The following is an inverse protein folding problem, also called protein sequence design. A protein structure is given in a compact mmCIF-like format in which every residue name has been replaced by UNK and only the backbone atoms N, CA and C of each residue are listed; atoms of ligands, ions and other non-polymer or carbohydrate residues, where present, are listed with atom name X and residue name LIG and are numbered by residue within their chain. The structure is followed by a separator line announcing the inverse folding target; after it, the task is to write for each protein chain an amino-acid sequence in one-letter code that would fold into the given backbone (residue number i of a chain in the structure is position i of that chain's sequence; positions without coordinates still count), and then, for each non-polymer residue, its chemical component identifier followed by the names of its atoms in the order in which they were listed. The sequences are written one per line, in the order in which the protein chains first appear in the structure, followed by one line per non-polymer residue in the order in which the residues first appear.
data_IF_556318733286
#
_entry.id   IF_556318733286
#
_cell.length_a   1.000
_cell.length_b   1.000
_cell.length_c   1.000
_cell.angle_alpha   90.00
_cell.angle_beta   90.00
_cell.angle_gamma   90.00
#
_symmetry.space_group_name_H-M   'P 1'
#
loop_
_entity.id
_entity.type
_entity.pdbx_description
1 polymer ?
#
# COMPACT_ATOMS: atom_id res chain seq x y z
N UNK A 1 30.41 -16.46 22.04
CA UNK A 1 30.68 -15.11 21.77
C UNK A 1 30.82 -15.36 19.97
N UNK A 2 30.12 -14.43 19.28
CA UNK A 2 30.05 -14.35 17.90
C UNK A 2 31.76 -14.02 17.75
N UNK A 3 32.18 -14.35 16.35
CA UNK A 3 33.07 -13.78 15.87
C UNK A 3 32.84 -12.11 15.33
N UNK A 4 33.97 -11.53 14.46
CA UNK A 4 33.49 -10.42 14.11
C UNK A 4 32.89 -10.12 12.70
N UNK A 5 32.46 -11.36 11.74
CA UNK A 5 31.95 -11.30 10.92
C UNK A 5 30.71 -11.84 11.44
N UNK A 6 30.11 -12.31 12.75
CA UNK A 6 28.83 -13.10 13.14
C UNK A 6 28.22 -11.71 13.87
N UNK A 7 29.16 -10.32 14.64
CA UNK A 7 28.89 -9.30 14.78
C UNK A 7 28.11 -8.37 13.43
N UNK A 8 29.08 -8.42 12.31
CA UNK A 8 28.65 -7.51 11.54
C UNK A 8 27.45 -7.83 10.93
N UNK A 9 27.05 -9.27 10.83
CA UNK A 9 25.63 -9.77 10.77
C UNK A 9 24.64 -9.38 11.18
N UNK A 10 24.90 -9.28 12.44
CA UNK A 10 23.77 -9.01 13.47
C UNK A 10 23.52 -7.77 13.35
N UNK A 11 24.27 -7.08 13.37
CA UNK A 11 24.19 -5.28 13.11
C UNK A 11 23.60 -4.95 12.09
N UNK A 12 24.01 -5.47 10.68
CA UNK A 12 23.55 -5.39 8.97
C UNK A 12 22.24 -5.77 9.49
N UNK A 13 21.24 -6.82 10.07
CA UNK A 13 20.10 -7.40 9.99
C UNK A 13 18.90 -6.30 10.73
N UNK A 14 19.94 -6.01 12.37
CA UNK A 14 19.14 -5.05 13.11
C UNK A 14 18.96 -4.02 12.31
N UNK A 15 20.12 -3.23 11.68
CA UNK A 15 19.73 -1.96 11.03
C UNK A 15 18.54 -2.26 9.84
N UNK A 16 18.29 -3.49 9.41
CA UNK A 16 18.07 -3.48 8.39
C UNK A 16 15.93 -3.44 8.69
N UNK A 17 16.18 -3.90 9.85
CA UNK A 17 15.03 -4.24 10.81
C UNK A 17 14.56 -2.59 11.36
N UNK A 18 15.51 -2.19 11.53
CA UNK A 18 14.76 -0.98 12.45
C UNK A 18 14.71 0.16 10.91
N UNK A 19 15.42 0.18 9.90
CA UNK A 19 15.09 1.03 8.37
C UNK A 19 13.80 0.69 8.05
N UNK A 20 12.97 -0.68 8.15
CA UNK A 20 12.11 -1.43 7.67
C UNK A 20 10.92 -0.65 8.41
N UNK A 21 10.98 -0.63 9.38
CA UNK A 21 10.22 -0.11 10.69
C UNK A 21 10.08 1.06 10.19
N UNK A 22 11.27 2.18 10.75
CA UNK A 22 10.98 3.51 10.02
C UNK A 22 10.20 3.36 8.50
N UNK A 23 10.06 2.61 7.93
CA UNK A 23 9.94 2.89 6.23
C UNK A 23 8.03 2.42 6.54
N UNK A 24 7.87 1.38 6.92
CA UNK A 24 6.57 1.18 7.30
C UNK A 24 5.56 2.36 8.49
N UNK A 25 6.23 2.90 8.98
CA UNK A 25 5.48 3.92 9.87
C UNK A 25 5.35 5.20 8.97
N UNK A 26 6.23 5.41 8.34
CA UNK A 26 6.37 6.50 7.67
C UNK A 26 4.94 6.24 6.10
N UNK A 27 5.24 4.88 5.29
CA UNK A 27 4.35 4.47 4.60
C UNK A 27 2.99 4.83 5.33
N UNK A 28 2.77 4.19 6.53
CA UNK A 28 1.02 4.49 7.57
C UNK A 28 1.17 5.68 8.04
N UNK A 29 1.65 6.81 7.62
CA UNK A 29 0.98 8.19 7.34
C UNK A 29 -0.20 8.70 6.29
N UNK A 30 -0.71 9.70 6.21
CA UNK A 30 -1.16 9.91 5.11
C UNK A 30 -0.36 10.86 4.10
N UNK A 31 0.75 11.15 4.36
CA UNK A 31 2.08 11.38 3.29
C UNK A 31 1.59 10.44 2.73
N UNK A 32 2.28 9.31 3.46
CA UNK A 32 2.73 7.86 2.79
C UNK A 32 1.85 7.18 1.68
N UNK A 33 0.48 7.43 2.48
CA UNK A 33 -0.81 7.00 1.48
C UNK A 33 -0.87 7.83 0.28
N UNK A 34 -0.62 9.06 0.54
CA UNK A 34 -0.61 10.05 -1.03
C UNK A 34 0.26 9.58 -2.09
N UNK A 35 1.56 9.39 -1.55
CA UNK A 35 2.60 8.89 -2.49
C UNK A 35 1.95 7.63 -3.37
N UNK A 36 1.34 6.40 -2.81
CA UNK A 36 0.60 5.71 -3.52
C UNK A 36 -0.41 6.03 -4.10
N UNK A 37 -1.12 6.62 -3.63
CA UNK A 37 -2.06 7.39 -4.68
C UNK A 37 -2.14 8.32 -5.82
N UNK A 38 -0.79 9.03 -5.43
CA UNK A 38 0.09 10.11 -6.89
C UNK A 38 0.42 8.62 -7.42
N UNK A 39 1.35 7.49 -7.43
CA UNK A 39 2.13 6.72 -8.21
C UNK A 39 0.78 6.40 -8.36
N UNK A 40 -0.02 6.01 -8.17
CA UNK A 40 -1.60 5.25 -8.91
C UNK A 40 -2.28 6.05 -9.90
N UNK A 41 -2.64 7.08 -9.73
CA UNK A 41 -2.78 8.23 -10.38
C UNK A 41 -2.16 8.50 -11.74
N UNK A 42 -0.60 8.25 -12.00
CA UNK A 42 0.29 8.35 -13.16
C UNK A 42 -0.15 6.96 -13.86
N UNK A 43 -0.60 6.29 -13.28
CA UNK A 43 -0.60 4.53 -13.95
C UNK A 43 -2.11 4.21 -14.19
N UNK A 44 -2.83 5.42 -14.10
CA UNK A 44 -4.27 5.83 -14.78
C UNK A 44 -5.44 5.10 -13.83
N UNK A 45 -4.84 5.27 -12.31
CA UNK A 45 -5.98 4.65 -11.66
C UNK A 45 -6.42 6.20 -10.55
N UNK A 46 -7.67 6.37 -10.19
CA UNK A 46 -8.00 7.14 -9.56
C UNK A 46 -8.95 6.58 -8.04
N UNK A 47 -8.63 6.94 -6.76
CA UNK A 47 -8.65 6.32 -5.37
C UNK A 47 -9.63 6.83 -4.59
N UNK A 48 -10.87 5.58 -4.73
CA UNK A 48 -11.87 6.05 -3.34
C UNK A 48 -11.44 5.81 -1.87
N UNK A 49 -11.12 6.60 -0.72
CA UNK A 49 -10.80 5.99 0.17
C UNK A 49 -11.90 6.25 1.43
N UNK A 50 -12.56 5.32 2.02
CA UNK A 50 -14.04 6.02 2.61
C UNK A 50 -13.21 5.28 4.26
N UNK A 51 -13.74 5.76 5.32
CA UNK A 51 -13.69 5.63 6.18
C UNK A 51 -15.10 5.16 7.08
N UNK A 52 -15.34 3.95 7.46
CA UNK A 52 -16.27 3.35 8.34
C UNK A 52 -16.14 3.23 10.11
N UNK A 53 -16.14 4.49 10.32
CA UNK A 53 -15.85 4.84 11.96
C UNK A 53 -14.59 3.49 12.59
N UNK A 54 -15.14 3.07 13.47
CA UNK A 54 -14.22 1.98 14.32
C UNK A 54 -14.08 0.53 13.50
N UNK A 55 -15.25 0.31 12.48
CA UNK A 55 -14.96 -0.95 11.24
C UNK A 55 -14.05 -1.07 10.78
N UNK A 56 -13.60 0.07 10.10
CA UNK A 56 -11.89 0.41 9.79
C UNK A 56 -12.20 0.83 7.96
N UNK A 57 -11.47 0.85 7.23
CA UNK A 57 -11.00 1.19 6.30
C UNK A 57 -11.59 0.74 4.49
N UNK A 58 -12.18 1.30 3.92
CA UNK A 58 -11.87 0.77 2.68
C UNK A 58 -11.50 1.36 1.64
N UNK A 59 -10.79 0.73 0.35
CA UNK A 59 -10.30 1.62 -0.54
C UNK A 59 -10.05 1.19 -1.81
N UNK A 60 -10.97 2.01 -2.53
CA UNK A 60 -11.18 1.47 -3.76
C UNK A 60 -10.24 2.01 -4.90
N UNK A 61 -9.44 1.25 -6.17
CA UNK A 61 -9.01 2.17 -7.04
C UNK A 61 -10.17 1.64 -8.29
N UNK A 62 -10.25 2.89 -8.93
CA UNK A 62 -11.13 2.52 -11.04
C UNK A 62 -9.89 2.92 -11.92
N UNK A 63 -9.98 3.01 -13.08
CA UNK A 63 -9.07 3.30 -14.17
C UNK A 63 -9.93 4.85 -13.83
N UNK A 64 -9.49 5.71 -14.12
CA UNK A 64 -9.08 7.15 -14.33
C UNK A 64 -10.04 7.47 -15.77
N UNK A 65 -10.67 8.14 -15.47
CA UNK A 65 -11.38 8.52 -16.60
C UNK A 65 -13.06 7.36 -16.93
N UNK A 66 -13.06 6.26 -16.30
CA UNK A 66 -14.24 5.77 -16.31
C UNK A 66 -15.57 6.56 -14.92
N UNK A 67 -16.24 6.16 -15.05
CA UNK A 67 -17.40 6.47 -13.54
C UNK A 67 -16.61 5.58 -12.72
N UNK A 68 -16.55 6.36 -11.58
CA UNK A 68 -16.59 5.74 -10.16
C UNK A 68 -17.52 4.60 -9.88
N UNK A 69 -18.02 4.07 -10.65
CA UNK A 69 -18.89 2.67 -11.11
C UNK A 69 -18.74 1.46 -10.09
N UNK A 70 -19.14 0.30 -8.99
CA UNK A 70 -18.97 -0.44 -8.56
C UNK A 70 -18.47 -1.71 -9.13
N UNK A 71 -18.96 -1.55 -10.65
CA UNK A 71 -18.36 -3.10 -11.68
C UNK A 71 -17.38 -2.51 -12.93
N UNK A 72 -16.60 -1.17 -12.39
CA UNK A 72 -15.40 -0.37 -13.21
C UNK A 72 -14.27 -0.42 -12.19
N UNK A 73 -14.62 -0.75 -10.93
CA UNK A 73 -13.60 -0.78 -9.72
C UNK A 73 -12.58 -2.07 -10.26
N UNK A 74 -11.90 -1.68 -10.16
CA UNK A 74 -10.41 -2.55 -10.77
C UNK A 74 -9.74 -3.11 -9.39
N UNK A 75 -9.52 -2.67 -8.11
CA UNK A 75 -9.25 -3.39 -7.11
C UNK A 75 -9.70 -2.77 -6.08
N UNK A 76 -10.16 -3.46 -4.53
CA UNK A 76 -10.59 -3.04 -3.62
C UNK A 76 -9.81 -3.96 -2.68
N UNK A 77 -9.75 -3.04 -1.27
CA UNK A 77 -9.24 -3.07 0.10
C UNK A 77 -9.75 -2.97 1.29
N UNK A 78 -10.63 -4.15 2.10
CA UNK A 78 -11.07 -3.46 3.41
C UNK A 78 -9.97 -3.82 4.59
N UNK A 79 -9.71 -2.65 5.21
CA UNK A 79 -8.77 -3.30 6.24
C UNK A 79 -8.96 -2.35 7.76
N UNK A 80 -8.33 -2.57 8.88
CA UNK A 80 -8.56 -1.71 9.86
C UNK A 80 -7.97 -0.52 10.25
N UNK A 81 -7.02 -0.35 9.04
CA UNK A 81 -6.03 1.00 8.72
C UNK A 81 -5.90 1.25 7.37
N UNK A 82 -5.86 2.83 7.31
CA UNK A 82 -5.86 3.42 5.86
C UNK A 82 -5.13 2.41 5.04
N UNK A 83 -3.83 2.60 5.52
CA UNK A 83 -2.63 2.29 4.69
C UNK A 83 -2.85 0.79 4.08
N UNK A 84 -2.97 -0.30 5.01
CA UNK A 84 -3.17 -1.89 4.87
C UNK A 84 -4.28 -1.44 3.65
N UNK A 85 -5.64 -1.06 3.51
CA UNK A 85 -6.48 -0.68 2.79
C UNK A 85 -6.03 -0.47 1.45
N UNK A 86 -5.23 0.51 1.36
CA UNK A 86 -4.72 1.30 0.17
C UNK A 86 -3.94 0.26 -0.47
N UNK A 87 -2.76 -0.17 -0.20
CA UNK A 87 -1.92 -1.46 -0.33
C UNK A 87 -2.21 -2.52 -1.01
N UNK A 88 -3.87 -3.38 -0.13
CA UNK A 88 -4.57 -4.40 -0.59
C UNK A 88 -5.43 -3.55 -1.91
N UNK A 89 -5.94 -2.83 -2.13
CA UNK A 89 -6.71 -2.55 -2.91
C UNK A 89 -5.24 -2.41 -4.39
N UNK A 90 -4.63 -1.22 -4.19
CA UNK A 90 -3.65 -0.94 -4.91
C UNK A 90 -2.81 -2.41 -5.63
N UNK A 91 -2.21 -3.29 -5.00
CA UNK A 91 -1.97 -4.51 -5.55
C UNK A 91 -3.24 -5.50 -5.80
N UNK A 92 -4.44 -5.53 -5.39
CA UNK A 92 -5.08 -6.05 -6.79
C UNK A 92 -5.29 -5.02 -8.34
N UNK A 93 -5.35 -4.28 -7.84
CA UNK A 93 -5.59 -3.26 -8.88
C UNK A 93 -4.86 -3.47 -10.26
N UNK A 94 -3.35 -3.62 -9.54
CA UNK A 94 -2.76 -3.52 -10.55
C UNK A 94 -2.27 -5.10 -11.30
N UNK A 95 -2.57 -6.10 -10.26
CA UNK A 95 -2.41 -7.45 -10.96
C UNK A 95 -3.55 -8.04 -11.75
N UNK A 96 -4.58 -7.44 -11.86
CA UNK A 96 -5.77 -7.75 -12.87
C UNK A 96 -5.49 -7.09 -14.00
N UNK A 97 -4.62 -5.68 -14.09
CA UNK A 97 -4.04 -5.66 -15.56
C UNK A 97 -3.14 -6.38 -16.39
N UNK A 98 -2.29 -6.97 -15.01
CA UNK A 98 -1.33 -8.28 -16.10
C UNK A 98 -1.86 -9.70 -16.54
N UNK A 99 -2.87 -9.09 -16.20
CA UNK A 99 -4.20 -11.19 -16.03
C UNK A 99 -4.88 -10.78 -17.72
N UNK A 100 -5.05 -9.26 -18.09
CA UNK A 100 -6.00 -9.28 -19.38
C UNK A 100 -4.98 -8.75 -20.64
N UNK A 101 -4.03 -8.94 -20.48
CA UNK A 101 -3.01 -8.97 -20.95
C UNK A 101 -2.28 -10.26 -21.63
#
# INVERSE_FOLDING_TARGET
MLDRRGQLLRAAVGFADRALHGLRTWLNSWTGIGHVAVGMARQGYDLQLTRYDERGWRATFYVTGMEHSPTSATGTGWERTPWHAVQRAAWEAVKTVVTLE
#
